data_IF_657932160749
#
_entry.id   IF_657932160749
#
_cell.length_a   1.000
_cell.length_b   1.000
_cell.length_c   1.000
_cell.angle_alpha   90.00
_cell.angle_beta   90.00
_cell.angle_gamma   90.00
#
_symmetry.space_group_name_H-M   'P 1'
#
loop_
_entity.id
_entity.type
_entity.pdbx_description
1 polymer ?
#
# COMPACT_ATOMS: atom_id res chain seq x y z
N UNK A 1 -11.73 14.90 10.95
CA UNK A 1 -10.77 15.46 10.51
C UNK A 1 -12.11 16.01 9.15
N UNK A 2 -13.25 15.33 8.91
CA UNK A 2 -14.53 15.67 7.59
C UNK A 2 -14.76 17.07 7.74
N UNK A 3 -15.41 17.37 9.27
CA UNK A 3 -15.49 18.67 9.30
C UNK A 3 -14.52 19.95 9.43
N UNK A 4 -13.21 19.62 9.49
CA UNK A 4 -12.05 20.77 9.36
C UNK A 4 -11.77 21.07 7.82
N UNK A 5 -11.72 20.10 7.03
CA UNK A 5 -11.74 19.73 5.92
C UNK A 5 -12.87 21.37 4.98
N UNK A 6 -13.94 20.96 5.41
CA UNK A 6 -15.00 21.79 4.83
C UNK A 6 -14.78 23.09 4.93
N UNK A 7 -14.58 23.14 6.00
CA UNK A 7 -14.41 24.82 6.56
C UNK A 7 -13.43 25.31 6.41
N UNK A 8 -12.15 24.58 5.82
CA UNK A 8 -10.60 24.99 5.76
C UNK A 8 -10.22 25.39 4.43
N UNK A 9 -10.60 24.00 3.76
CA UNK A 9 -10.25 23.26 2.53
C UNK A 9 -8.37 22.88 2.62
N UNK A 10 -8.22 22.60 3.95
CA UNK A 10 -7.44 21.69 4.71
C UNK A 10 -7.00 20.36 5.10
N UNK A 11 -6.78 19.65 4.93
CA UNK A 11 -6.73 18.49 5.88
C UNK A 11 -4.75 18.02 6.58
N UNK A 12 -4.75 18.15 7.38
CA UNK A 12 -3.80 17.81 8.26
C UNK A 12 -2.82 16.32 8.37
N UNK A 13 -2.22 15.81 7.65
CA UNK A 13 -1.56 15.25 7.30
C UNK A 13 -0.12 14.53 7.86
N UNK A 14 0.08 13.90 9.00
CA UNK A 14 1.38 13.65 8.96
C UNK A 14 2.12 12.52 8.15
N UNK A 15 3.66 13.41 7.77
CA UNK A 15 4.44 12.56 6.74
C UNK A 15 4.33 10.86 6.89
N UNK A 16 3.48 10.18 6.37
CA UNK A 16 4.34 9.10 6.06
C UNK A 16 5.30 8.49 5.59
N UNK A 17 6.40 7.39 6.44
CA UNK A 17 7.63 6.92 5.94
C UNK A 17 7.06 5.99 4.57
N UNK A 18 8.49 5.57 3.28
CA UNK A 18 7.93 5.22 2.54
C UNK A 18 8.50 3.98 2.77
N UNK A 19 7.59 2.89 1.89
CA UNK A 19 7.73 1.25 1.80
C UNK A 19 7.52 0.77 0.26
N UNK A 20 8.98 0.62 -0.13
CA UNK A 20 8.68 -0.19 -1.47
C UNK A 20 8.61 -1.75 -1.18
N UNK A 21 7.50 -2.41 -2.21
CA UNK A 21 7.34 -3.54 -2.43
C UNK A 21 7.71 -3.86 -3.80
N UNK A 22 8.48 -4.45 -4.08
CA UNK A 22 9.33 -4.75 -5.40
C UNK A 22 8.75 -6.30 -5.71
N UNK A 23 7.67 -6.02 -7.11
CA UNK A 23 7.05 -6.89 -7.40
C UNK A 23 7.54 -7.50 -9.04
N UNK A 24 8.45 -8.69 -9.43
CA UNK A 24 9.10 -9.27 -10.43
C UNK A 24 8.81 -10.27 -10.87
N UNK A 25 8.19 -10.28 -12.33
CA UNK A 25 8.40 -11.66 -13.32
C UNK A 25 6.32 -11.71 -14.04
N UNK A 26 6.25 -12.59 -14.24
CA UNK A 26 5.28 -12.89 -14.93
C UNK A 26 4.29 -13.39 -14.02
N UNK A 27 2.94 -13.11 -13.91
CA UNK A 27 2.15 -14.04 -12.95
C UNK A 27 1.53 -15.53 -13.58
N UNK A 28 1.57 -16.48 -13.02
CA UNK A 28 1.02 -17.65 -13.36
C UNK A 28 -0.39 -17.88 -14.01
N UNK A 29 -0.51 -18.64 -14.90
CA UNK A 29 -2.18 -18.40 -15.34
C UNK A 29 -3.13 -18.57 -14.12
N UNK A 30 -4.00 -17.71 -14.05
CA UNK A 30 -5.09 -17.41 -13.41
C UNK A 30 -4.63 -16.86 -11.78
N UNK A 31 -3.27 -15.73 -11.83
CA UNK A 31 -2.77 -15.18 -10.30
C UNK A 31 -3.09 -13.58 -11.34
N UNK A 32 -3.85 -13.10 -10.10
CA UNK A 32 -4.03 -11.59 -9.87
C UNK A 32 -3.32 -11.20 -9.34
N UNK A 33 -3.33 -9.42 -9.16
CA UNK A 33 -3.22 -8.59 -8.21
C UNK A 33 -3.44 -8.97 -6.91
N UNK A 34 -4.75 -9.41 -6.89
CA UNK A 34 -5.46 -9.69 -5.35
C UNK A 34 -4.24 -11.03 -4.47
N UNK A 35 -4.20 -11.95 -5.33
CA UNK A 35 -3.46 -12.89 -4.77
C UNK A 35 -1.70 -12.60 -4.66
N UNK A 36 -1.47 -11.77 -5.41
CA UNK A 36 -0.32 -10.75 -5.03
C UNK A 36 -0.55 -9.86 -3.48
N UNK A 37 -0.99 -9.06 -3.19
CA UNK A 37 -1.31 -8.36 -2.15
C UNK A 37 -1.91 -9.30 -0.95
N UNK A 38 -2.89 -10.44 -1.32
CA UNK A 38 -2.77 -11.32 -0.20
C UNK A 38 -2.18 -12.32 0.27
N UNK A 39 -0.87 -12.67 -1.09
CA UNK A 39 0.25 -13.38 -0.45
C UNK A 39 1.40 -12.72 0.44
N UNK A 40 1.77 -11.20 0.24
CA UNK A 40 2.13 -10.17 0.67
C UNK A 40 1.91 -10.29 2.12
N UNK A 41 0.34 -9.99 2.14
CA UNK A 41 0.02 -9.49 4.04
C UNK A 41 0.06 -11.59 4.25
N UNK A 42 -0.15 -12.21 3.77
CA UNK A 42 -0.18 -13.49 4.38
C UNK A 42 1.43 -13.72 4.51
N UNK A 43 2.43 -13.25 3.89
CA UNK A 43 3.97 -13.74 4.12
C UNK A 43 4.89 -12.14 5.30
N UNK A 44 4.10 -11.59 5.11
CA UNK A 44 4.56 -10.17 6.30
C UNK A 44 4.04 -9.96 7.43
N UNK A 45 2.84 -10.38 7.62
CA UNK A 45 1.48 -9.85 8.47
C UNK A 45 0.77 -8.73 8.73
N UNK A 46 -0.47 -8.23 9.50
CA UNK A 46 -1.06 -6.91 9.39
C UNK A 46 -0.15 -6.16 9.78
N UNK A 47 0.67 -5.78 10.08
CA UNK A 47 0.99 -4.55 11.07
C UNK A 47 2.50 -4.07 9.88
N UNK A 48 2.32 -4.84 8.85
CA UNK A 48 3.83 -4.42 7.74
C UNK A 48 3.51 -3.21 7.58
N UNK A 49 2.52 -2.69 6.95
CA UNK A 49 2.45 -1.24 6.13
C UNK A 49 2.35 -0.25 7.39
N UNK A 50 2.24 -0.50 8.79
CA UNK A 50 1.82 0.55 9.64
C UNK A 50 2.96 1.77 9.70
N UNK A 51 2.30 2.88 9.33
CA UNK A 51 2.78 4.23 9.38
C UNK A 51 3.35 4.45 8.10
N UNK A 52 3.56 3.64 7.19
CA UNK A 52 3.85 3.66 5.83
C UNK A 52 3.28 3.56 4.72
N UNK A 53 3.59 4.94 3.66
CA UNK A 53 3.14 4.63 2.38
C UNK A 53 3.71 3.68 1.50
N UNK A 54 2.59 2.66 1.24
CA UNK A 54 3.56 1.68 0.43
C UNK A 54 3.17 1.87 -0.96
N UNK A 55 4.28 1.66 -1.55
CA UNK A 55 4.70 1.78 -3.22
C UNK A 55 5.05 0.65 -3.62
N UNK A 56 4.03 0.53 -4.81
CA UNK A 56 4.21 -1.54 -5.23
C UNK A 56 4.98 -1.00 -6.52
N UNK A 57 6.04 -1.50 -7.29
CA UNK A 57 7.13 -1.75 -8.04
C UNK A 57 7.81 -2.60 -8.80
N UNK A 58 8.05 -2.63 -9.60
CA UNK A 58 8.52 -3.80 -10.45
C UNK A 58 8.15 -4.05 -11.80
N UNK A 59 8.08 -4.90 -12.53
CA UNK A 59 7.68 -5.67 -14.08
C UNK A 59 6.71 -6.10 -14.01
N UNK A 60 6.15 -6.44 -12.44
CA UNK A 60 4.50 -7.29 -12.28
C UNK A 60 3.79 -6.42 -11.47
#
# INVERSE_FOLDING_TARGET
>A
EVELVLATQCLPQTRARDLAVTVEGELPLGVTAKDVVLGLIGRTGISFGQGHLVEYRGST
#
